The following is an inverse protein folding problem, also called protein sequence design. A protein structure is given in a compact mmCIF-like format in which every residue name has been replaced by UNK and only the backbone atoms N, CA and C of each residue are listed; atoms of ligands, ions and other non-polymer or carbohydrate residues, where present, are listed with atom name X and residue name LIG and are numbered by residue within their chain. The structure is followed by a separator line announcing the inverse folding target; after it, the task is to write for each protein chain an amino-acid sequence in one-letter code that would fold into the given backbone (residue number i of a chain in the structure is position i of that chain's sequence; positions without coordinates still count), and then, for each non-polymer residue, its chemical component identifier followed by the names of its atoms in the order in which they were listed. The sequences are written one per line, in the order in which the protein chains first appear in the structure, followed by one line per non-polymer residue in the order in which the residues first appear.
data_IF_706693830853
#
_entry.id   IF_706693830853
#
_cell.length_a   1.000
_cell.length_b   1.000
_cell.length_c   1.000
_cell.angle_alpha   90.00
_cell.angle_beta   90.00
_cell.angle_gamma   90.00
#
_symmetry.space_group_name_H-M   'P 1'
#
loop_
_entity.id
_entity.type
_entity.pdbx_description
1 polymer ?
#
# COMPACT_ATOMS: atom_id res chain seq x y z
N UNK A 1 -1.07 -18.18 -9.74
CA UNK A 1 0.33 -17.94 -8.32
C UNK A 1 -0.80 -17.39 -7.48
N UNK A 2 -0.45 -17.52 -6.06
CA UNK A 2 -1.33 -16.61 -5.14
C UNK A 2 0.03 -16.16 -3.80
N UNK A 3 -0.50 -16.25 -2.82
CA UNK A 3 0.43 -16.14 -1.53
C UNK A 3 1.03 -17.37 -1.23
N UNK A 4 2.11 -17.03 -0.53
CA UNK A 4 3.10 -17.92 -0.39
C UNK A 4 2.91 -19.03 0.98
N UNK A 5 1.56 -17.57 1.76
CA UNK A 5 1.13 -18.04 3.44
C UNK A 5 -0.29 -17.86 3.04
N UNK A 6 -0.98 -18.58 3.08
CA UNK A 6 -2.49 -17.56 2.30
C UNK A 6 -2.97 -17.43 3.69
N UNK A 7 -3.04 -18.09 4.74
CA UNK A 7 -4.05 -18.22 5.51
C UNK A 7 -3.60 -18.23 7.37
N UNK A 8 -2.19 -18.35 7.14
CA UNK A 8 -1.41 -18.27 8.58
C UNK A 8 -0.64 -17.04 9.09
N UNK A 9 -1.37 -15.85 9.15
CA UNK A 9 -1.13 -15.12 9.77
C UNK A 9 0.31 -15.34 10.66
N UNK A 10 0.70 -16.04 11.48
CA UNK A 10 1.94 -16.19 12.44
C UNK A 10 2.99 -16.68 11.70
N UNK A 11 2.41 -17.62 11.20
CA UNK A 11 3.83 -18.16 9.89
C UNK A 11 4.52 -17.04 9.08
N UNK A 12 3.11 -16.77 8.50
CA UNK A 12 3.68 -14.95 8.12
C UNK A 12 4.77 -13.51 8.55
N UNK A 13 4.08 -13.63 9.90
CA UNK A 13 4.55 -12.79 10.62
C UNK A 13 6.34 -13.37 10.75
N UNK A 14 6.22 -14.72 11.21
CA UNK A 14 7.65 -15.35 11.64
C UNK A 14 8.61 -15.09 10.24
N UNK A 15 7.89 -15.26 9.14
CA UNK A 15 8.80 -15.27 7.75
C UNK A 15 9.31 -13.44 7.99
N UNK A 16 8.58 -12.76 7.92
CA UNK A 16 8.29 -11.15 8.01
C UNK A 16 9.85 -10.84 9.00
N UNK A 17 9.61 -11.55 9.97
CA UNK A 17 10.59 -10.95 10.66
C UNK A 17 11.67 -11.64 10.55
N UNK A 18 11.80 -12.58 10.43
CA UNK A 18 12.95 -13.42 9.92
C UNK A 18 14.12 -12.60 8.32
N UNK A 19 13.42 -11.70 8.31
CA UNK A 19 13.68 -11.08 6.78
C UNK A 19 14.71 -10.11 7.61
N UNK A 20 14.52 -9.61 8.34
CA UNK A 20 15.21 -7.95 9.33
C UNK A 20 15.45 -8.40 10.31
N UNK A 21 17.32 -8.52 10.40
CA UNK A 21 18.17 -8.81 11.74
C UNK A 21 17.73 -7.98 12.62
N UNK A 22 17.53 -6.23 12.15
CA UNK A 22 17.56 -5.29 13.56
C UNK A 22 16.00 -5.35 14.17
N UNK A 23 14.66 -6.25 13.16
CA UNK A 23 13.73 -6.28 14.24
C UNK A 23 14.24 -7.83 14.89
N UNK A 24 15.02 -8.37 14.30
CA UNK A 24 15.13 -9.81 15.42
C UNK A 24 15.88 -9.57 16.59
N UNK A 25 17.01 -8.70 16.38
CA UNK A 25 18.04 -8.49 17.64
C UNK A 25 16.86 -7.49 18.82
N UNK A 26 16.11 -6.42 18.17
CA UNK A 26 15.25 -5.59 18.96
C UNK A 26 13.49 -6.40 19.45
N UNK A 27 13.58 -7.59 19.03
CA UNK A 27 12.99 -8.22 19.44
C UNK A 27 13.14 -9.24 20.65
N UNK A 28 14.20 -9.13 20.56
CA UNK A 28 15.15 -10.04 21.92
C UNK A 28 15.41 -9.13 22.80
N UNK A 29 15.82 -7.98 22.63
CA UNK A 29 16.07 -6.85 23.62
C UNK A 29 15.26 -6.07 24.41
N UNK A 30 14.00 -5.33 23.38
CA UNK A 30 12.98 -4.58 24.32
C UNK A 30 11.79 -5.75 24.89
N UNK A 31 11.51 -5.41 25.87
CA UNK A 31 10.28 -5.81 26.39
C UNK A 31 9.64 -4.75 25.66
N UNK A 32 8.15 -5.33 26.12
CA UNK A 32 7.31 -4.55 25.50
C UNK A 32 7.01 -3.27 26.27
N UNK A 33 7.59 -2.19 25.85
CA UNK A 33 7.81 -0.81 26.99
C UNK A 33 6.57 0.00 26.21
N UNK A 34 4.89 -0.23 26.49
CA UNK A 34 4.31 0.27 26.46
C UNK A 34 2.78 -0.12 25.47
N UNK A 35 1.97 -0.50 25.86
CA UNK A 35 0.69 -0.87 24.89
C UNK A 35 0.74 0.17 23.70
N UNK A 36 0.38 -0.09 22.69
CA UNK A 36 0.52 0.56 21.43
C UNK A 36 -0.51 1.36 21.96
N UNK A 37 -0.08 3.15 21.57
CA UNK A 37 -1.16 4.03 22.22
C UNK A 37 -1.68 4.50 20.75
N UNK A 38 -3.25 4.62 20.65
CA UNK A 38 -3.90 5.03 18.88
C UNK A 38 -4.40 6.52 19.93
N UNK A 39 -5.09 6.71 18.78
CA UNK A 39 -5.92 7.84 18.52
C UNK A 39 -7.31 7.65 18.03
N UNK A 40 -8.35 7.64 18.89
CA UNK A 40 -9.74 7.64 18.08
C UNK A 40 -10.20 8.87 17.80
N UNK A 41 -10.60 9.25 16.28
CA UNK A 41 -11.56 10.02 15.97
C UNK A 41 -12.78 9.83 15.85
N UNK A 42 -14.03 10.71 15.60
CA UNK A 42 -15.29 10.17 15.31
C UNK A 42 -16.08 11.53 15.14
N UNK A 43 -17.26 11.37 14.39
CA UNK A 43 -17.89 12.15 13.50
C UNK A 43 -19.15 11.99 13.97
N UNK A 44 -19.10 11.40 15.01
CA UNK A 44 -20.85 10.85 16.07
C UNK A 44 -20.84 10.38 16.90
N UNK A 45 -22.20 10.21 18.24
CA UNK A 45 -21.68 9.89 18.75
C UNK A 45 -22.29 8.50 18.96
N UNK A 46 -22.92 7.57 17.99
CA UNK A 46 -22.38 6.29 17.80
C UNK A 46 -22.41 5.67 15.92
N UNK A 47 -21.18 5.54 16.07
CA UNK A 47 -20.21 5.15 14.82
C UNK A 47 -20.70 3.47 14.10
N UNK A 48 -21.27 3.64 13.47
CA UNK A 48 -21.36 2.54 11.98
C UNK A 48 -20.36 1.66 11.28
N UNK A 49 -19.44 2.34 11.14
CA UNK A 49 -18.05 2.01 10.35
C UNK A 49 -17.12 2.59 11.47
N UNK A 50 -16.11 1.51 10.93
CA UNK A 50 -14.89 2.03 12.39
C UNK A 50 -13.57 1.76 11.20
N UNK A 51 -12.98 2.40 10.76
CA UNK A 51 -11.94 2.66 9.57
C UNK A 51 -10.80 2.66 10.65
N UNK A 52 -9.82 1.98 10.55
CA UNK A 52 -8.56 1.67 10.84
C UNK A 52 -7.19 2.01 10.08
N UNK A 53 -6.12 2.89 10.47
CA UNK A 53 -5.22 3.72 9.42
C UNK A 53 -4.07 3.63 10.19
N UNK A 54 -3.02 2.06 10.36
CA UNK A 54 -1.91 2.00 11.26
C UNK A 54 -0.49 2.76 10.48
N UNK A 55 -0.45 3.19 9.17
CA UNK A 55 0.14 4.08 8.46
C UNK A 55 -0.39 4.62 7.47
N UNK A 56 -0.42 6.28 7.82
CA UNK A 56 -1.10 7.06 6.78
C UNK A 56 -0.44 7.80 5.66
N UNK A 57 -0.03 6.62 5.05
CA UNK A 57 0.69 6.42 3.35
C UNK A 57 -0.09 7.36 2.63
N UNK A 58 0.76 8.37 1.49
CA UNK A 58 -0.32 8.49 0.39
C UNK A 58 -1.63 7.64 -0.56
N UNK A 59 -1.08 6.68 -0.75
CA UNK A 59 -2.04 5.30 -0.67
C UNK A 59 -2.81 4.77 0.33
N UNK A 60 -2.68 4.54 1.16
CA UNK A 60 -3.05 4.26 2.40
C UNK A 60 -4.65 5.37 2.93
N UNK A 61 -4.34 6.80 2.62
CA UNK A 61 -4.97 7.78 3.15
C UNK A 61 -5.89 7.86 1.86
N UNK A 62 -5.34 7.52 0.27
CA UNK A 62 -6.72 7.45 -0.98
C UNK A 62 -7.39 6.18 -0.99
N UNK A 63 -7.01 5.19 -0.29
CA UNK A 63 -7.92 3.88 -0.19
C UNK A 63 -8.52 3.88 1.38
N UNK A 64 -8.67 4.62 2.11
CA UNK A 64 -9.09 4.37 3.77
C UNK A 64 -9.89 6.04 3.90
N UNK A 65 -9.23 6.95 3.55
CA UNK A 65 -9.56 8.44 4.30
C UNK A 65 -10.61 9.42 3.04
N UNK A 66 -10.14 8.75 2.07
CA UNK A 66 -11.21 9.43 0.65
C UNK A 66 -12.45 8.53 0.72
N UNK A 67 -13.12 7.58 0.71
CA UNK A 67 -14.09 7.02 1.03
C UNK A 67 -15.15 7.57 1.66
N UNK A 68 -14.15 8.50 3.12
CA UNK A 68 -15.18 8.82 3.76
C UNK A 68 -16.09 10.23 3.15
N UNK A 69 -15.56 10.57 2.31
CA UNK A 69 -16.45 11.66 1.85
C UNK A 69 -17.38 11.60 0.96
N UNK A 70 -18.04 10.09 0.83
CA UNK A 70 -18.96 9.58 -0.22
C UNK A 70 -20.29 9.29 1.01
N UNK A 71 -19.52 8.83 2.35
CA UNK A 71 -20.35 8.58 3.20
C UNK A 71 -21.11 9.40 4.32
N UNK A 72 -21.52 10.36 3.36
CA UNK A 72 -22.57 11.86 3.86
C UNK A 72 -24.02 11.05 4.82
N UNK A 73 -23.23 11.78 5.95
CA UNK A 73 -24.81 11.14 7.14
C UNK A 73 -24.41 10.16 8.18
N UNK A 74 -23.26 9.13 7.25
CA UNK A 74 -22.84 7.92 8.03
C UNK A 74 -22.03 8.29 9.24
N UNK A 75 -22.42 7.74 10.79
CA UNK A 75 -21.17 7.78 11.69
C UNK A 75 -20.08 7.07 12.06
N UNK A 76 -19.13 7.38 11.72
CA UNK A 76 -17.71 7.04 11.70
C UNK A 76 -16.49 7.10 12.54
N UNK A 77 -15.95 6.29 13.37
CA UNK A 77 -14.84 5.98 14.02
C UNK A 77 -13.70 5.92 13.15
N UNK A 78 -12.55 6.38 13.47
CA UNK A 78 -11.17 6.00 12.70
C UNK A 78 -9.68 5.73 14.12
N UNK A 79 -9.66 4.86 14.02
CA UNK A 79 -8.61 4.33 14.74
C UNK A 79 -7.11 4.32 14.18
N UNK A 80 -6.25 5.54 14.71
CA UNK A 80 -4.97 5.71 13.89
C UNK A 80 -3.97 5.77 15.03
N UNK A 81 -2.54 5.56 14.89
CA UNK A 81 -1.43 5.42 16.26
C UNK A 81 -1.41 6.96 16.54
N UNK A 82 -1.87 8.12 15.37
CA UNK A 82 -1.95 9.48 15.84
C UNK A 82 -3.15 9.98 15.38
N UNK A 83 -2.87 11.53 15.74
CA UNK A 83 -4.13 12.20 15.17
C UNK A 83 -4.23 12.31 14.04
N UNK A 84 -5.11 12.15 13.01
CA UNK A 84 -5.46 11.98 11.73
C UNK A 84 -6.52 13.02 11.13
N UNK A 85 -7.04 14.45 11.93
CA UNK A 85 -7.94 14.96 11.47
C UNK A 85 -7.89 16.20 10.89
N UNK A 86 -6.74 16.32 10.30
CA UNK A 86 -6.20 17.17 9.60
C UNK A 86 -6.00 16.73 8.33
N UNK A 87 -5.96 14.96 8.13
CA UNK A 87 -6.28 14.07 6.79
C UNK A 87 -7.55 14.07 6.62
N UNK A 88 -8.81 14.30 7.35
CA UNK A 88 -10.24 13.43 7.30
C UNK A 88 -10.89 15.01 6.87
N UNK A 89 -11.86 14.29 5.77
CA UNK A 89 -12.79 15.44 5.60
C UNK A 89 -13.82 15.50 6.60
N UNK A 90 -14.02 16.57 6.92
CA UNK A 90 -15.64 17.04 7.79
C UNK A 90 -15.00 17.45 9.41
N UNK A 91 -16.06 17.45 10.76
CA UNK A 91 -15.40 18.06 11.38
C UNK A 91 -15.49 16.52 12.83
N UNK A 92 -14.41 16.38 13.31
CA UNK A 92 -13.75 15.05 14.25
C UNK A 92 -13.39 15.48 15.36
N UNK A 93 -13.62 14.80 16.42
CA UNK A 93 -13.26 15.06 17.50
C UNK A 93 -12.81 13.51 18.03
N UNK A 94 -11.20 14.23 18.12
CA UNK A 94 -10.18 13.29 18.72
C UNK A 94 -9.78 13.00 20.35
N UNK A 95 -9.24 11.77 20.76
CA UNK A 95 -8.93 11.54 21.91
C UNK A 95 -8.27 10.41 21.62
N UNK A 96 -7.05 10.58 22.54
CA UNK A 96 -6.17 9.61 22.70
C UNK A 96 -7.27 8.58 24.04
N UNK A 97 -6.46 7.20 23.29
CA UNK A 97 -6.96 5.80 23.96
C UNK A 97 -5.14 5.86 24.64
N UNK A 98 -5.70 5.39 25.79
CA UNK A 98 -4.37 4.53 27.20
C UNK A 98 -4.91 3.29 27.50
N UNK A 99 -3.91 2.19 27.22
CA UNK A 99 -4.40 0.79 27.65
C UNK A 99 -5.39 0.31 26.97
N UNK A 100 -6.33 0.29 25.80
CA UNK A 100 -6.95 -0.22 24.59
C UNK A 100 -8.30 -1.20 25.24
N UNK A 101 -9.58 -0.82 25.25
CA UNK A 101 -10.52 -1.58 24.95
C UNK A 101 -11.86 -0.98 24.58
N UNK A 102 -12.21 -0.73 24.03
CA UNK A 102 -13.39 -0.12 23.11
C UNK A 102 -14.50 -0.81 22.53
N UNK A 103 -15.22 -1.91 22.84
CA UNK A 103 -16.33 -2.80 22.37
C UNK A 103 -17.18 -3.06 23.56
N UNK A 104 -17.87 -1.24 24.08
CA UNK A 104 -19.25 -1.33 24.25
C UNK A 104 -19.62 0.09 23.93
N UNK A 105 -18.22 1.20 23.42
CA UNK A 105 -18.56 2.64 23.00
C UNK A 105 -18.82 2.59 21.21
N UNK A 106 -18.06 1.26 20.86
CA UNK A 106 -18.45 0.58 19.09
C UNK A 106 -19.91 -0.05 18.76
N UNK A 107 -20.60 -0.34 19.91
CA UNK A 107 -21.52 -1.18 19.78
C UNK A 107 -22.51 -1.01 18.43
N UNK A 108 -22.37 0.11 18.21
CA UNK A 108 -23.27 0.85 16.74
C UNK A 108 -22.52 0.21 15.82
N UNK A 109 -20.93 -0.33 15.53
CA UNK A 109 -20.86 -0.21 14.79
C UNK A 109 -21.05 -2.31 14.06
N UNK A 110 -21.22 -2.22 12.35
CA UNK A 110 -21.24 -2.74 11.82
C UNK A 110 -20.34 -3.38 10.63
N UNK A 111 -19.44 -2.68 10.30
CA UNK A 111 -17.99 -2.96 9.44
C UNK A 111 -17.14 -2.32 9.86
N UNK A 112 -16.15 -2.84 9.89
CA UNK A 112 -14.83 -2.13 10.05
C UNK A 112 -14.03 -2.41 8.76
N UNK A 113 -13.55 -1.36 8.56
CA UNK A 113 -12.24 -0.97 7.36
C UNK A 113 -11.10 -0.76 7.13
N UNK A 114 -10.30 -1.89 6.87
CA UNK A 114 -8.89 -1.63 7.09
C UNK A 114 -7.73 -2.16 5.55
N UNK A 115 -6.94 -2.16 6.30
CA UNK A 115 -5.73 -2.58 5.03
C UNK A 115 -5.95 -4.55 5.35
N UNK A 116 -6.05 -4.95 6.63
CA UNK A 116 -5.81 -5.96 6.88
C UNK A 116 -5.93 -6.11 8.44
N UNK A 117 -5.10 -7.38 8.92
CA UNK A 117 -5.26 -7.34 10.47
C UNK A 117 -3.63 -7.63 10.74
N UNK A 118 -2.73 -7.50 9.90
CA UNK A 118 -1.18 -7.82 10.45
C UNK A 118 -0.69 -6.74 11.01
N UNK A 119 -1.19 -5.43 11.03
CA UNK A 119 -1.11 -4.16 11.89
C UNK A 119 -1.58 -4.21 12.85
N UNK A 120 -0.88 -3.51 13.87
CA UNK A 120 -1.65 -3.06 15.36
C UNK A 120 -2.86 -2.78 15.48
N UNK A 121 -3.76 -1.43 14.85
CA UNK A 121 -4.72 -1.52 14.44
C UNK A 121 -5.73 -2.13 14.04
N UNK A 122 -4.91 -2.95 13.08
CA UNK A 122 -5.42 -4.06 12.00
C UNK A 122 -6.41 -5.19 13.01
N UNK A 123 -5.24 -5.69 13.49
CA UNK A 123 -5.33 -7.11 14.73
C UNK A 123 -6.42 -6.62 15.71
N UNK A 124 -6.70 -5.63 16.82
CA UNK A 124 -7.66 -4.81 17.01
C UNK A 124 -9.07 -4.73 16.36
N UNK A 125 -8.62 -4.23 15.39
CA UNK A 125 -10.14 -4.02 14.63
C UNK A 125 -11.03 -5.46 14.46
N UNK A 126 -9.87 -6.30 13.95
CA UNK A 126 -10.30 -8.03 13.56
C UNK A 126 -11.07 -8.74 14.58
N UNK A 127 -10.38 -8.75 15.79
CA UNK A 127 -10.73 -8.96 17.39
C UNK A 127 -12.16 -8.12 17.57
N UNK A 128 -12.44 -7.06 17.50
CA UNK A 128 -13.30 -6.31 17.38
C UNK A 128 -14.90 -6.53 16.81
N UNK A 129 -14.44 -6.75 15.15
CA UNK A 129 -15.11 -7.42 14.52
C UNK A 129 -15.96 -8.24 14.96
N UNK A 130 -15.33 -9.28 15.35
CA UNK A 130 -15.68 -10.54 15.75
C UNK A 130 -16.72 -10.39 17.32
N UNK A 131 -16.20 -10.23 18.10
CA UNK A 131 -17.30 -9.32 19.22
C UNK A 131 -18.24 -8.51 19.18
N UNK A 132 -18.35 -7.86 17.79
CA UNK A 132 -19.51 -6.75 17.96
C UNK A 132 -20.58 -7.77 16.75
N UNK A 133 -20.07 -8.63 15.63
CA UNK A 133 -20.56 -9.60 15.03
C UNK A 133 -20.57 -8.51 13.33
N UNK A 134 -19.71 -7.42 13.02
CA UNK A 134 -19.09 -6.34 12.08
C UNK A 134 -18.89 -7.35 11.12
N UNK A 135 -18.78 -6.83 9.94
CA UNK A 135 -18.15 -7.15 8.85
C UNK A 135 -16.66 -6.45 8.66
N UNK A 136 -15.91 -7.29 8.72
CA UNK A 136 -14.28 -7.11 8.59
C UNK A 136 -14.06 -7.13 6.92
N UNK A 137 -14.03 -5.79 6.68
CA UNK A 137 -13.81 -5.07 5.12
C UNK A 137 -12.18 -4.95 4.92
N UNK A 138 -11.74 -5.59 4.16
CA UNK A 138 -9.98 -5.46 3.58
C UNK A 138 -9.80 -4.31 2.40
N UNK A 139 -9.07 -3.15 1.74
CA UNK A 139 -9.17 -2.47 0.80
C UNK A 139 -7.74 -2.70 0.50
N UNK A 140 -7.55 -3.32 -0.59
CA UNK A 140 -6.30 -3.14 -1.59
C UNK A 140 -5.71 -1.96 -1.35
N UNK A 141 -4.69 -1.10 -1.42
CA UNK A 141 -3.72 -0.02 -1.69
C UNK A 141 -2.30 0.42 -1.90
N UNK A 142 -1.94 -0.95 -2.18
CA UNK A 142 -1.13 -1.21 -3.09
C UNK A 142 -0.26 -2.06 -3.87
N UNK A 143 0.27 -2.54 -4.58
CA UNK A 143 0.53 -3.95 -5.09
C UNK A 143 0.70 -4.84 -4.27
N UNK A 144 0.53 -6.02 -4.59
CA UNK A 144 0.20 -7.57 -3.85
C UNK A 144 1.12 -8.62 -4.88
N UNK A 145 2.50 -8.61 -3.43
CA UNK A 145 3.52 -9.78 -4.15
C UNK A 145 2.90 -10.88 -3.56
N UNK A 146 3.73 -12.27 -3.91
CA UNK A 146 3.62 -13.66 -3.05
C UNK A 146 3.70 -13.72 -1.47
N UNK A 147 4.54 -12.44 -1.15
CA UNK A 147 4.85 -12.12 0.28
C UNK A 147 3.87 -11.10 1.21
N UNK A 148 2.97 -11.05 0.76
CA UNK A 148 1.80 -10.03 1.10
C UNK A 148 1.06 -10.67 2.37
N UNK A 149 0.44 -10.07 3.28
CA UNK A 149 0.63 -10.74 4.84
C UNK A 149 -1.26 -11.39 4.18
N UNK A 150 -1.59 -12.59 4.46
CA UNK A 150 -3.24 -13.21 4.54
C UNK A 150 -3.84 -12.56 4.54
N UNK A 151 -5.35 -12.28 3.78
CA UNK A 151 -6.42 -11.52 4.45
C UNK A 151 -6.87 -13.01 5.80
N UNK A 152 -7.96 -12.19 6.75
CA UNK A 152 -8.26 -12.23 7.94
C UNK A 152 -9.41 -13.26 7.74
N UNK A 153 -10.06 -14.15 8.04
CA UNK A 153 -10.83 -15.37 7.87
C UNK A 153 -12.13 -14.67 8.02
N UNK A 154 -13.09 -15.02 7.04
CA UNK A 154 -14.37 -14.36 6.33
C UNK A 154 -14.40 -12.89 5.96
N UNK A 155 -12.98 -12.44 5.47
CA UNK A 155 -13.08 -10.88 5.37
C UNK A 155 -13.67 -10.84 3.71
N UNK A 156 -14.55 -9.15 3.96
CA UNK A 156 -14.66 -8.86 2.55
C UNK A 156 -13.55 -8.31 1.62
N UNK A 157 -13.08 -8.63 0.68
CA UNK A 157 -11.57 -7.66 -0.02
C UNK A 157 -12.15 -6.40 -1.08
N UNK A 158 -12.01 -5.46 -1.10
CA UNK A 158 -11.87 -4.70 -1.68
C UNK A 158 -10.91 -4.51 -2.58
N UNK A 159 -10.68 -5.34 -3.96
CA UNK A 159 -9.50 -5.40 -5.08
C UNK A 159 -9.33 -4.56 -5.84
N UNK A 160 -8.18 -4.36 -6.55
CA UNK A 160 -8.13 -3.15 -8.06
C UNK A 160 -8.48 -3.82 -8.89
N UNK A 161 -8.49 -5.50 -9.35
CA UNK A 161 -8.62 -5.97 -10.25
C UNK A 161 -9.15 -7.22 -9.73
N UNK A 162 -9.90 -7.92 -10.90
CA UNK A 162 -9.98 -9.41 -10.61
C UNK A 162 -9.10 -10.41 -10.37
N UNK A 163 -7.88 -10.04 -11.11
CA UNK A 163 -7.04 -10.70 -11.19
C UNK A 163 -6.01 -10.74 -9.26
N UNK A 164 -6.56 -9.29 -8.97
CA UNK A 164 -5.75 -8.96 -7.75
C UNK A 164 -6.78 -9.60 -6.51
N UNK A 165 -7.60 -9.64 -6.78
CA UNK A 165 -8.51 -10.54 -5.83
C UNK A 165 -8.59 -11.51 -6.10
N UNK A 166 -8.39 -12.29 -6.83
CA UNK A 166 -7.65 -13.95 -7.15
C UNK A 166 -6.56 -14.18 -6.74
N UNK A 167 -5.69 -13.36 -7.01
CA UNK A 167 -4.27 -13.65 -6.45
C UNK A 167 -4.23 -13.55 -4.80
N UNK A 168 -4.64 -12.47 -3.90
CA UNK A 168 -4.72 -12.37 -2.80
C UNK A 168 -5.74 -13.40 -2.08
N UNK A 169 -6.92 -13.52 -2.62
CA UNK A 169 -7.63 -14.19 -1.91
C UNK A 169 -7.11 -16.17 -1.88
N UNK A 170 -5.90 -16.05 -3.02
CA UNK A 170 -5.64 -17.72 -2.80
C UNK A 170 -6.25 -18.85 -2.95
N UNK A 171 -7.37 -18.66 -3.62
CA UNK A 171 -7.99 -19.92 -3.89
C UNK A 171 -9.15 -20.05 -2.53
N UNK A 172 -9.01 -19.07 -1.82
CA UNK A 172 -9.74 -19.11 -0.74
C UNK A 172 -11.40 -19.23 -0.45
N UNK A 173 -12.21 -19.78 -0.10
CA UNK A 173 -14.14 -19.41 -0.74
C UNK A 173 -14.02 -18.77 0.56
N UNK A 174 -13.48 -18.57 2.10
CA UNK A 174 -13.84 -17.81 3.11
C UNK A 174 -13.90 -16.26 2.58
N UNK A 175 -13.61 -15.94 1.57
CA UNK A 175 -13.12 -14.76 1.62
C UNK A 175 -14.16 -14.65 0.00
N UNK A 176 -14.89 -13.09 0.13
CA UNK A 176 -15.64 -12.55 -0.59
C UNK A 176 -15.34 -11.35 -0.80
N UNK A 177 -15.40 -10.94 -2.58
CA UNK A 177 -14.63 -10.11 -2.66
C UNK A 177 -15.39 -9.06 -3.72
N UNK A 178 -14.63 -7.58 -3.96
CA UNK A 178 -15.33 -6.95 -5.00
C UNK A 178 -14.35 -5.94 -5.78
N UNK A 179 -14.31 -5.79 -7.56
CA UNK A 179 -13.60 -5.00 -7.74
C UNK A 179 -14.15 -3.44 -7.31
N UNK A 180 -12.96 -2.90 -7.05
CA UNK A 180 -13.44 -1.36 -7.09
C UNK A 180 -12.15 -0.08 -7.66
N UNK A 181 -11.11 -0.55 -8.23
CA UNK A 181 -10.37 0.17 -8.91
C UNK A 181 -9.26 0.13 -7.87
N UNK A 182 -8.32 1.02 -8.42
CA UNK A 182 -6.97 1.44 -7.42
C UNK A 182 -7.52 3.26 -7.32
N UNK A 183 -7.62 3.75 -6.45
CA UNK A 183 -7.36 5.40 -5.57
C UNK A 183 -6.47 5.96 -6.72
N UNK A 184 -5.66 5.38 -6.54
CA UNK A 184 -4.22 6.10 -6.81
C UNK A 184 -4.06 6.16 -7.89
N UNK A 185 -4.17 5.07 -8.70
CA UNK A 185 -4.34 5.18 -9.98
C UNK A 185 -5.57 6.13 -11.27
N UNK A 186 -6.20 6.18 -10.22
CA UNK A 186 -7.51 7.31 -10.55
C UNK A 186 -7.01 8.50 -10.65
N UNK A 187 -6.33 9.20 -9.31
CA UNK A 187 -5.67 10.23 -9.21
C UNK A 187 -5.02 10.25 -10.27
N UNK A 188 -3.71 9.80 -10.12
CA UNK A 188 -2.64 10.03 -11.24
C UNK A 188 -3.12 10.05 -12.83
N UNK A 189 -4.20 9.10 -13.33
CA UNK A 189 -4.70 9.46 -14.48
C UNK A 189 -5.63 10.93 -15.24
N UNK A 190 -5.59 11.51 -13.58
CA UNK A 190 -6.70 12.58 -13.82
C UNK A 190 -5.11 14.06 -13.88
N UNK A 191 -3.92 13.87 -13.52
CA UNK A 191 -2.79 14.48 -13.49
C UNK A 191 -2.43 15.20 -14.58
N UNK A 192 -2.57 14.36 -15.87
CA UNK A 192 -2.33 14.57 -17.54
C UNK A 192 -1.60 15.21 -17.60
N UNK A 193 -0.21 14.12 -17.30
CA UNK A 193 1.16 14.59 -18.26
C UNK A 193 0.90 15.20 -19.43
N UNK A 194 1.03 16.38 -20.10
CA UNK A 194 1.29 16.67 -21.73
C UNK A 194 2.38 15.73 -21.91
N UNK A 195 2.10 14.61 -22.92
CA UNK A 195 3.12 13.55 -23.55
C UNK A 195 4.52 14.70 -23.51
N UNK A 196 5.71 14.28 -23.00
CA UNK A 196 6.84 14.35 -23.01
C UNK A 196 7.52 13.94 -24.55
N UNK A 197 8.01 14.81 -25.46
CA UNK A 197 8.51 14.60 -26.95
C UNK A 197 9.77 13.53 -27.11
N UNK A 198 8.67 12.14 -27.11
CA UNK A 198 9.57 11.06 -27.90
C UNK A 198 10.58 10.07 -26.62
N UNK A 199 11.26 9.17 -26.85
CA UNK A 199 12.19 8.38 -25.70
C UNK A 199 13.91 9.04 -26.11
N UNK A 200 14.06 10.66 -26.38
CA UNK A 200 15.26 10.50 -27.10
C UNK A 200 15.80 10.78 -26.63
N UNK A 201 15.89 12.06 -25.09
CA UNK A 201 17.18 12.81 -24.24
C UNK A 201 16.96 12.69 -22.67
N UNK A 202 15.62 12.41 -21.97
CA UNK A 202 15.30 12.73 -20.97
C UNK A 202 16.21 11.68 -19.92
N UNK A 203 16.78 12.24 -18.77
CA UNK A 203 17.49 11.33 -18.24
C UNK A 203 16.64 10.36 -17.19
N UNK A 204 16.72 9.16 -17.75
CA UNK A 204 15.65 8.49 -16.66
C UNK A 204 15.66 8.37 -15.16
N UNK A 205 14.83 7.91 -14.43
CA UNK A 205 14.39 8.17 -13.15
C UNK A 205 14.59 6.49 -12.47
N UNK A 206 15.29 5.91 -11.54
CA UNK A 206 15.26 4.78 -11.03
C UNK A 206 14.67 4.71 -9.47
N UNK A 207 13.62 4.09 -9.31
CA UNK A 207 13.28 4.40 -7.58
C UNK A 207 13.16 3.34 -6.82
N UNK A 208 14.03 4.03 -6.16
CA UNK A 208 14.29 2.79 -4.69
C UNK A 208 13.47 1.73 -4.30
N UNK A 209 14.45 0.29 -3.75
CA UNK A 209 13.10 -0.67 -3.62
C UNK A 209 14.25 -1.02 -2.37
N UNK A 210 15.58 -0.76 -2.01
CA UNK A 210 16.59 -1.50 -0.75
C UNK A 210 15.83 -1.52 0.73
N UNK A 211 14.68 -1.45 0.54
CA UNK A 211 13.69 -0.97 2.02
C UNK A 211 12.75 -2.60 2.04
N UNK A 212 12.44 -3.52 0.58
CA UNK A 212 11.70 -4.38 0.48
C UNK A 212 12.26 -5.61 0.79
N UNK A 213 11.36 -6.60 1.53
CA UNK A 213 11.95 -7.84 1.97
C UNK A 213 11.88 -8.58 1.12
N UNK A 214 10.77 -8.59 0.34
CA UNK A 214 10.44 -9.45 -1.04
C UNK A 214 11.07 -9.59 -1.98
N UNK A 215 12.36 -8.92 -1.91
CA UNK A 215 13.33 -8.79 -2.99
C UNK A 215 14.59 -9.00 -2.33
N UNK A 216 15.50 -9.85 -2.56
CA UNK A 216 16.78 -9.86 -1.94
C UNK A 216 17.55 -8.31 -1.91
N UNK A 217 18.26 -7.98 -0.75
CA UNK A 217 18.71 -6.53 -1.16
C UNK A 217 20.04 -6.50 -1.89
N UNK A 218 20.67 -8.15 -2.28
CA UNK A 218 21.50 -7.56 -3.29
C UNK A 218 20.92 -7.71 -4.58
N UNK A 219 19.76 -8.43 -4.92
CA UNK A 219 19.34 -8.56 -6.49
C UNK A 219 18.75 -6.71 -6.46
N UNK A 220 18.05 -6.39 -5.73
CA UNK A 220 17.67 -4.59 -5.94
C UNK A 220 19.02 -4.23 -5.71
N UNK A 221 19.99 -3.68 -5.09
CA UNK A 221 21.03 -3.38 -5.60
C UNK A 221 21.62 -3.63 -6.62
N UNK A 222 21.54 -4.51 -7.12
CA UNK A 222 22.86 -5.09 -8.26
C UNK A 222 21.69 -4.20 -9.54
N UNK A 223 20.52 -4.76 -9.62
CA UNK A 223 19.93 -3.97 -10.87
C UNK A 223 19.61 -2.55 -10.94
N UNK A 224 19.79 -1.94 -9.39
CA UNK A 224 19.71 -0.07 -9.39
C UNK A 224 21.03 0.13 -9.71
N UNK A 225 21.86 -0.47 -9.35
CA UNK A 225 23.52 -0.18 -9.65
C UNK A 225 23.47 -0.26 -11.23
N UNK A 226 23.52 -1.60 -11.88
CA UNK A 226 23.63 -1.75 -13.47
C UNK A 226 22.52 -0.88 -14.21
N UNK A 227 21.27 -0.96 -13.99
CA UNK A 227 20.53 0.33 -14.75
C UNK A 227 21.47 1.57 -14.83
N UNK A 228 21.51 2.02 -13.35
CA UNK A 228 22.12 3.59 -13.33
C UNK A 228 23.19 4.09 -14.03
N UNK A 229 24.33 2.40 -13.95
CA UNK A 229 25.40 2.79 -14.66
C UNK A 229 25.36 2.49 -16.30
N UNK A 230 24.94 2.10 -16.68
CA UNK A 230 24.02 1.71 -18.14
C UNK A 230 23.45 2.57 -19.19
N UNK A 231 22.63 3.59 -17.94
CA UNK A 231 21.59 4.62 -19.14
C UNK A 231 21.69 5.58 -18.41
N UNK A 232 23.00 6.00 -17.33
CA UNK A 232 22.49 7.22 -16.87
C UNK A 232 21.67 7.62 -15.91
N UNK A 233 20.68 6.66 -16.05
CA UNK A 233 19.88 7.39 -14.77
C UNK A 233 19.86 7.80 -13.87
N UNK A 234 19.28 8.41 -12.75
CA UNK A 234 19.45 8.80 -11.52
C UNK A 234 18.40 7.84 -10.49
N UNK A 235 19.08 7.63 -9.85
CA UNK A 235 18.67 6.90 -8.51
C UNK A 235 18.01 7.68 -7.74
N UNK A 236 16.51 7.31 -7.02
CA UNK A 236 15.92 7.84 -6.10
C UNK A 236 15.50 7.03 -5.18
N UNK A 237 16.12 6.96 -4.13
CA UNK A 237 16.02 6.30 -2.69
C UNK A 237 14.59 6.55 -2.24
N UNK A 238 13.96 5.16 -1.70
CA UNK A 238 12.51 5.27 -1.14
C UNK A 238 12.57 6.25 -0.30
N UNK A 239 11.35 6.31 0.01
CA UNK A 239 11.51 6.96 1.90
C UNK A 239 12.08 6.68 3.00
N UNK A 240 11.63 5.35 2.61
CA UNK A 240 11.93 4.32 3.98
C UNK A 240 13.35 3.40 3.92
N UNK A 241 14.37 3.91 2.90
CA UNK A 241 15.97 3.78 2.97
C UNK A 241 16.51 4.49 3.59
N UNK A 242 16.29 4.69 5.16
CA UNK A 242 16.94 5.46 6.28
C UNK A 242 17.71 4.51 6.86
N UNK A 243 17.99 3.41 7.06
CA UNK A 243 19.00 2.39 7.71
C UNK A 243 20.27 2.84 7.23
N UNK A 244 21.18 2.42 7.92
CA UNK A 244 22.36 2.63 8.12
C UNK A 244 23.39 1.91 6.61
N UNK A 245 22.89 0.45 6.40
CA UNK A 245 23.15 0.28 5.27
C UNK A 245 22.53 0.71 4.18
N UNK A 246 22.05 1.17 4.06
CA UNK A 246 20.94 1.91 2.75
C UNK A 246 21.59 3.16 2.29
N UNK A 247 22.08 4.13 3.57
CA UNK A 247 23.30 5.03 3.60
C UNK A 247 24.58 5.25 3.53
N UNK A 248 25.14 3.82 3.55
CA UNK A 248 26.38 3.48 3.37
C UNK A 248 26.27 2.54 2.43
N UNK A 249 25.20 1.92 1.39
CA UNK A 249 25.05 1.87 0.07
C UNK A 249 25.01 2.78 -0.49
N UNK A 250 24.07 3.61 -0.30
CA UNK A 250 24.02 5.23 -1.49
C UNK A 250 25.20 5.80 -1.52
N UNK A 251 26.18 5.75 -0.12
CA UNK A 251 27.19 6.86 -0.68
C UNK A 251 28.83 6.26 -1.12
N UNK A 252 28.58 4.53 -1.05
CA UNK A 252 29.39 3.57 -2.01
C UNK A 252 28.90 3.81 -3.74
N UNK A 253 27.88 3.92 -4.06
CA UNK A 253 27.36 4.52 -5.42
C UNK A 253 27.75 5.39 -6.10
N UNK A 254 27.56 6.86 -5.20
CA UNK A 254 27.97 7.97 -5.90
C UNK A 254 29.00 8.43 -5.97
N UNK A 255 29.98 7.31 -5.12
CA UNK A 255 31.60 7.03 -4.97
C UNK A 255 31.61 6.18 -6.34
N UNK A 256 30.52 6.05 -6.96
CA UNK A 256 31.33 4.76 -8.36
C UNK A 256 30.32 5.52 -9.22
N UNK A 257 29.87 6.66 -9.19
CA UNK A 257 29.49 7.51 -10.43
C UNK A 257 27.57 7.13 -10.80
N UNK A 258 27.03 6.44 -10.02
CA UNK A 258 25.86 6.91 -9.55
C UNK A 258 24.69 8.26 -9.67
N UNK A 259 24.34 9.21 -10.18
CA UNK A 259 24.13 10.01 -10.29
C UNK A 259 22.66 9.91 -8.63
N UNK A 260 21.74 10.35 -7.93
CA UNK A 260 20.91 10.91 -7.03
C UNK A 260 19.91 11.76 -7.66
N UNK A 261 18.62 11.71 -7.72
CA UNK A 261 17.59 12.63 -8.04
C UNK A 261 17.58 13.34 -7.24
N UNK A 262 17.65 14.70 -7.07
CA UNK A 262 17.91 16.15 -5.67
C UNK A 262 16.81 17.04 -6.42
N UNK A 263 16.08 16.63 -6.78
CA UNK A 263 15.64 18.36 -7.13
C UNK A 263 14.32 18.39 -6.43
N UNK A 264 13.87 17.79 -5.59
CA UNK A 264 12.99 17.84 -4.26
C UNK A 264 11.67 17.70 -5.28
N UNK A 265 11.64 17.58 -6.15
CA UNK A 265 9.93 17.48 -7.21
C UNK A 265 9.73 16.16 -6.85
N UNK A 266 7.97 16.15 -6.98
CA UNK A 266 7.49 14.76 -6.93
C UNK A 266 7.19 14.02 -7.80
N UNK A 267 7.48 12.49 -7.72
CA UNK A 267 7.39 12.04 -9.03
C UNK A 267 6.31 11.92 -9.79
N UNK A 268 5.18 12.51 -9.63
CA UNK A 268 4.14 12.91 -10.26
C UNK A 268 4.62 14.22 -11.10
N UNK A 269 5.19 14.85 -10.54
CA UNK A 269 5.98 16.45 -11.59
C UNK A 269 7.09 16.05 -12.21
N UNK A 270 7.71 14.84 -12.10
CA UNK A 270 8.90 14.60 -12.57
C UNK A 270 8.53 14.55 -13.90
N UNK A 271 8.37 15.03 -14.65
CA UNK A 271 8.25 14.64 -16.28
C UNK A 271 9.18 13.77 -17.03
N UNK A 272 9.77 12.96 -16.14
CA UNK A 272 11.01 11.99 -17.01
C UNK A 272 10.72 10.28 -16.70
N UNK A 273 10.85 9.63 -17.68
CA UNK A 273 10.82 8.51 -17.55
C UNK A 273 11.11 7.48 -16.04
N UNK A 274 10.07 7.25 -15.71
CA UNK A 274 10.07 6.48 -14.54
C UNK A 274 10.75 4.80 -14.63
N UNK A 275 11.62 4.43 -14.19
CA UNK A 275 11.85 2.69 -13.96
C UNK A 275 11.63 2.33 -12.74
N UNK A 276 11.36 1.04 -12.41
CA UNK A 276 11.51 0.35 -10.56
C UNK A 276 12.02 -0.95 -11.08
N UNK A 277 11.53 -2.13 -10.35
CA UNK A 277 11.53 -3.04 -10.42
C UNK A 277 10.03 -3.66 -9.91
N UNK A 278 9.63 -3.22 -8.98
CA UNK A 278 7.80 -3.50 -8.83
C UNK A 278 7.63 -2.84 -7.77
N UNK A 279 7.87 -0.91 -7.97
CA UNK A 279 7.30 -0.14 -7.20
C UNK A 279 5.82 0.18 -8.14
N UNK A 280 4.70 0.49 -7.44
CA UNK A 280 3.55 1.19 -7.53
C UNK A 280 3.87 2.60 -8.23
N UNK A 281 4.91 3.51 -7.99
CA UNK A 281 4.92 4.20 -8.99
C UNK A 281 5.20 4.55 -10.72
N UNK A 282 5.30 2.97 -11.06
CA UNK A 282 5.63 2.74 -11.99
C UNK A 282 3.97 2.47 -12.55
N UNK A 283 3.01 2.00 -12.35
CA UNK A 283 1.87 2.35 -12.83
C UNK A 283 1.25 3.56 -12.99
N UNK A 284 1.57 4.68 -11.69
CA UNK A 284 1.03 5.63 -11.39
C UNK A 284 1.97 6.85 -12.56
N UNK A 285 3.38 6.80 -12.89
CA UNK A 285 3.50 6.88 -14.12
C UNK A 285 2.49 6.35 -15.18
N UNK A 286 2.83 5.57 -15.56
CA UNK A 286 1.96 5.24 -16.59
C UNK A 286 0.47 5.66 -16.93
N UNK A 287 0.00 5.73 -15.58
CA UNK A 287 -1.23 6.41 -15.91
C UNK A 287 -1.69 7.57 -15.71
N UNK A 288 -0.47 8.33 -15.34
CA UNK A 288 -0.47 9.50 -15.56
C UNK A 288 -0.03 9.84 -17.46
N UNK A 289 0.57 8.74 -17.44
CA UNK A 289 0.70 8.89 -19.30
C UNK A 289 2.22 9.22 -19.25
N UNK A 290 3.18 9.15 -18.77
CA UNK A 290 4.75 9.41 -18.76
C UNK A 290 5.34 7.62 -18.88
N UNK A 291 6.40 7.90 -19.88
CA UNK A 291 6.84 6.61 -19.76
C UNK A 291 7.55 6.11 -18.60
N UNK A 292 6.96 4.93 -18.67
CA UNK A 292 7.49 3.93 -17.16
C UNK A 292 7.79 2.53 -18.12
N UNK A 293 8.63 1.75 -17.32
CA UNK A 293 9.36 0.55 -17.10
C UNK A 293 9.44 -0.02 -16.16
N UNK A 294 10.14 -1.57 -16.13
CA UNK A 294 10.81 -2.67 -15.28
C UNK A 294 11.85 -3.35 -15.54
N UNK A 295 12.40 -3.22 -14.48
CA UNK A 295 13.64 -3.97 -14.44
C UNK A 295 13.88 -4.78 -13.61
N UNK A 296 14.59 -6.10 -13.98
CA UNK A 296 15.41 -6.53 -12.85
C UNK A 296 16.71 -7.53 -13.49
N UNK A 297 18.01 -7.41 -12.42
CA UNK A 297 18.86 -8.64 -13.53
C UNK A 297 18.21 -9.60 -12.66
N UNK A 298 18.52 -11.01 -13.60
CA UNK A 298 18.01 -12.19 -13.16
C UNK A 298 16.68 -12.60 -12.13
N UNK A 299 15.69 -11.72 -12.78
CA UNK A 299 14.06 -11.71 -11.97
C UNK A 299 14.00 -13.02 -11.52
N UNK A 300 13.73 -13.46 -10.34
CA UNK A 300 13.39 -14.23 -9.86
C UNK A 300 11.57 -14.39 -10.57
N UNK A 301 11.00 -15.54 -10.44
CA UNK A 301 9.65 -16.19 -11.00
C UNK A 301 8.60 -15.30 -10.53
N UNK A 302 8.65 -15.19 -9.70
CA UNK A 302 7.39 -14.14 -8.69
C UNK A 302 7.19 -12.72 -9.46
N UNK A 303 9.07 -12.07 -9.61
CA UNK A 303 8.66 -10.83 -9.91
C UNK A 303 8.03 -10.83 -11.66
N UNK A 304 8.43 -11.84 -12.69
CA UNK A 304 8.09 -11.76 -14.10
C UNK A 304 6.10 -12.43 -13.80
N UNK A 305 5.81 -12.99 -12.83
CA UNK A 305 3.96 -13.05 -12.83
C UNK A 305 3.64 -11.64 -12.20
N UNK A 306 4.55 -10.86 -11.51
CA UNK A 306 3.55 -9.37 -10.80
C UNK A 306 3.64 -9.00 -11.97
N UNK A 307 5.03 -8.67 -12.77
CA UNK A 307 4.68 -7.91 -14.06
C UNK A 307 3.63 -8.23 -15.11
N UNK A 308 3.37 -10.06 -15.23
CA UNK A 308 2.31 -10.13 -16.22
C UNK A 308 1.16 -9.39 -15.63
N UNK A 309 0.33 -9.88 -14.35
CA UNK A 309 -0.47 -9.61 -13.79
C UNK A 309 -0.89 -8.03 -13.82
N UNK A 310 0.27 -7.19 -13.76
CA UNK A 310 -0.14 -5.58 -13.91
C UNK A 310 0.26 -5.01 -14.93
N UNK A 311 0.62 -6.15 -16.32
CA UNK A 311 0.96 -5.17 -17.55
C UNK A 311 2.13 -4.74 -17.78
N UNK A 312 2.70 -5.02 -16.49
CA UNK A 312 4.47 -3.91 -16.34
C UNK A 312 5.10 -4.18 -18.22
N UNK A 313 5.87 -3.16 -18.74
CA UNK A 313 7.13 -3.49 -19.62
C UNK A 313 8.14 -3.14 -19.50
N UNK A 314 8.75 -4.26 -19.69
CA UNK A 314 10.74 -4.36 -19.19
C UNK A 314 10.97 -3.46 -20.11
N UNK A 315 12.22 -2.67 -19.26
CA UNK A 315 13.03 -1.73 -20.10
C UNK A 315 14.06 -2.49 -21.62
N UNK A 316 13.84 -1.24 -22.19
CA UNK A 316 13.60 -1.99 -23.72
C UNK A 316 13.09 -2.03 -24.55
N UNK A 317 11.72 -2.47 -24.18
CA UNK A 317 10.54 -2.47 -25.05
C UNK A 317 9.61 -1.39 -24.90
N UNK A 318 8.79 -1.30 -25.85
CA UNK A 318 7.47 -0.14 -25.59
C UNK A 318 7.45 0.20 -24.12
N UNK A 319 6.98 1.54 -23.96
CA UNK A 319 6.68 1.84 -22.55
C UNK A 319 5.51 0.97 -22.01
N UNK A 320 5.36 0.67 -20.67
CA UNK A 320 4.11 0.57 -19.47
C UNK A 320 2.83 1.17 -20.62
N UNK A 321 1.54 0.79 -20.28
CA UNK A 321 0.66 0.69 -21.11
C UNK A 321 0.09 1.67 -19.46
N UNK A 322 -1.25 2.60 -20.03
CA UNK A 322 -1.67 3.46 -18.81
C UNK A 322 -2.81 1.91 -18.64
N UNK A 323 -2.63 1.59 -16.81
CA UNK A 323 -3.53 0.60 -16.29
C UNK A 323 -5.16 1.10 -16.56
N UNK A 324 -5.92 0.09 -16.84
CA UNK A 324 -7.38 0.35 -16.79
C UNK A 324 -7.91 0.96 -15.75
N UNK A 325 -8.71 2.29 -15.60
CA UNK A 325 -9.16 2.91 -14.82
C UNK A 325 -10.91 3.61 -14.95
N UNK A 326 -11.47 3.05 -13.78
CA UNK A 326 -12.60 2.93 -14.15
C UNK A 326 -13.31 3.96 -14.21
N UNK A 327 -14.94 3.66 -15.23
CA UNK A 327 -15.59 5.40 -15.04
C UNK A 327 -15.60 6.01 -13.80
N UNK A 328 -16.04 5.29 -12.76
CA UNK A 328 -16.74 6.12 -11.45
C UNK A 328 -15.20 5.83 -10.60
N UNK A 329 -15.32 7.02 -9.63
CA UNK A 329 -14.25 7.30 -8.68
C UNK A 329 -14.07 6.12 -7.67
N UNK A 330 -13.01 5.17 -7.49
CA UNK A 330 -12.66 3.70 -6.88
C UNK A 330 -12.79 4.55 -4.97
N UNK A 331 -12.63 5.75 -4.76
CA UNK A 331 -13.26 6.07 -3.36
C UNK A 331 -14.60 5.86 -3.44
N UNK A 332 -15.39 6.14 -4.27
CA UNK A 332 -16.68 6.30 -4.56
C UNK A 332 -17.17 4.42 -4.34
N UNK A 333 -16.84 3.95 -4.93
CA UNK A 333 -17.00 2.24 -5.22
C UNK A 333 -16.64 2.00 -4.16
N UNK A 334 -15.66 2.50 -3.36
CA UNK A 334 -15.88 1.56 -1.95
C UNK A 334 -16.38 2.21 -1.16
N UNK A 335 -16.85 3.20 -0.74
CA UNK A 335 -17.94 3.90 0.12
C UNK A 335 -19.02 3.46 -0.71
N UNK A 336 -19.42 3.16 -2.02
CA UNK A 336 -21.08 2.55 -2.00
C UNK A 336 -21.01 0.83 -1.38
N UNK A 337 -19.79 0.10 -1.48
CA UNK A 337 -19.42 -1.12 -1.25
C UNK A 337 -19.80 -1.33 0.70
N UNK A 338 -19.39 -0.49 1.12
CA UNK A 338 -19.11 0.19 2.16
C UNK A 338 -20.79 0.57 2.95
N UNK A 339 -21.67 1.10 2.20
CA UNK A 339 -23.15 1.43 2.47
C UNK A 339 -23.94 0.07 2.54
N UNK A 340 -23.57 -0.55 1.81
CA UNK A 340 -24.77 -1.60 1.46
C UNK A 340 -24.28 -2.46 2.37
N UNK A 341 -23.02 -2.99 2.85
CA UNK A 341 -22.49 -3.48 4.13
C UNK A 341 -23.21 -3.61 5.20
N UNK A 342 -23.02 -1.96 5.52
CA UNK A 342 -23.68 -1.44 6.69
C UNK A 342 -25.56 -1.24 6.51
N UNK A 343 -26.28 -1.65 5.54
CA UNK A 343 -27.37 -1.95 5.22
C UNK A 343 -27.97 -3.24 5.61
N UNK A 344 -27.18 -4.42 5.01
CA UNK A 344 -26.95 -5.57 5.03
C UNK A 344 -27.15 -5.90 6.20
N UNK A 345 -26.70 -5.87 7.75
CA UNK A 345 -26.38 -6.03 8.70
C UNK A 345 -27.43 -5.54 9.94
N UNK A 346 -28.70 -4.84 9.07
CA UNK A 346 -29.94 -4.42 9.81
C UNK A 346 -31.10 -5.63 10.31
#
# INVERSE_FOLDING_TARGET
MGLNIPEDLEAWQRWQNSRSLKRQIMSRVRRPSGEPEFTLLVNGPEPRLLVLIDVPTPSAVAAYAEPLRFLEGEQVAVLAPKDLSGMLAGSWTSRRLDGVELPGELRGVRAVFTAGHFLPAGALGYRWSKQLGARFVVAQHGLTTPFAPPLARGSHLLAFSQEDAEFWKSGRDDVTHEVVGAQLLWHASRRGSGRPAGPGDATPVFLGQLHGAELSRWTSAKTARTFCTTTGAEYRPHPAETDRLSRLQHRAWQRRGVRFESSGQSLATLDRPVVSVFSTGVLEAAAAGQDAWVTCVDPPAWVRDFWTRYGLSQWGSDSTPAPPVPQTEPAQLIAASIARILEETV
#
